data_IF_142104643293
#
_entry.id   IF_142104643293
#
_cell.length_a   1.000
_cell.length_b   1.000
_cell.length_c   1.000
_cell.angle_alpha   90.00
_cell.angle_beta   90.00
_cell.angle_gamma   90.00
#
_symmetry.space_group_name_H-M   'P 1'
#
loop_
_entity.id
_entity.type
_entity.pdbx_description
1 polymer ?
#
# COMPACT_ATOMS: atom_id res chain seq x y z
N UNK A 1 39.02 -33.46 38.71
CA UNK A 1 38.02 -32.68 38.84
C UNK A 1 37.27 -32.86 38.45
N UNK A 2 36.30 -33.70 38.80
CA UNK A 2 35.26 -34.07 37.82
C UNK A 2 34.15 -33.59 38.63
N UNK A 3 33.47 -32.52 37.26
CA UNK A 3 32.35 -31.66 37.85
C UNK A 3 30.67 -32.20 37.60
N UNK A 4 30.12 -33.18 38.59
CA UNK A 4 28.48 -33.82 38.22
C UNK A 4 28.05 -33.06 37.19
N UNK A 5 27.35 -34.11 36.19
CA UNK A 5 26.46 -33.05 35.19
C UNK A 5 25.30 -32.47 35.36
N UNK A 6 25.07 -32.17 37.18
CA UNK A 6 24.23 -31.23 37.03
C UNK A 6 24.73 -29.69 37.83
N UNK A 7 26.25 -30.09 37.81
CA UNK A 7 26.52 -28.21 37.68
C UNK A 7 26.74 -27.36 35.98
N UNK A 8 27.39 -28.54 35.36
CA UNK A 8 27.31 -27.90 34.04
C UNK A 8 25.94 -27.23 33.35
N UNK A 9 24.39 -28.34 33.94
CA UNK A 9 23.44 -28.07 33.76
C UNK A 9 23.27 -26.14 33.98
N UNK A 10 23.30 -26.37 35.52
CA UNK A 10 23.21 -24.50 36.09
C UNK A 10 24.44 -23.41 35.69
N UNK A 11 25.74 -24.07 34.87
CA UNK A 11 25.75 -23.24 34.58
C UNK A 11 25.75 -22.42 33.07
N UNK A 12 25.19 -23.77 32.10
CA UNK A 12 24.61 -23.36 30.90
C UNK A 12 23.64 -22.37 30.92
N UNK A 13 22.82 -22.68 31.91
CA UNK A 13 21.04 -22.05 32.08
C UNK A 13 21.56 -20.48 32.54
N UNK A 14 22.52 -20.22 33.58
CA UNK A 14 22.88 -18.74 33.98
C UNK A 14 23.62 -17.96 32.52
N UNK A 15 24.42 -18.57 31.91
CA UNK A 15 24.54 -18.44 30.99
C UNK A 15 23.85 -18.05 29.93
N UNK A 16 22.84 -18.65 29.45
CA UNK A 16 21.82 -18.80 28.47
C UNK A 16 20.72 -17.23 29.41
N UNK A 17 20.76 -16.92 30.63
CA UNK A 17 19.74 -16.19 30.99
C UNK A 17 20.79 -14.49 30.66
N UNK A 18 22.02 -14.67 30.68
CA UNK A 18 22.21 -13.43 30.87
C UNK A 18 22.44 -12.67 29.54
N UNK A 19 22.57 -14.02 28.66
CA UNK A 19 22.92 -13.31 27.16
C UNK A 19 21.24 -13.40 26.69
N UNK A 20 20.30 -14.20 26.72
CA UNK A 20 18.57 -13.94 26.65
C UNK A 20 18.13 -12.86 26.39
N UNK A 21 18.83 -11.55 27.58
CA UNK A 21 17.87 -10.02 27.13
C UNK A 21 18.73 -9.24 26.15
N UNK A 22 20.12 -10.00 25.75
CA UNK A 22 20.33 -8.68 24.97
C UNK A 22 20.35 -9.08 23.50
N UNK A 23 19.71 -10.91 23.30
CA UNK A 23 19.34 -11.36 21.74
C UNK A 23 18.06 -11.13 21.80
N UNK A 24 17.00 -10.67 22.43
CA UNK A 24 15.62 -10.41 22.12
C UNK A 24 15.39 -8.60 21.87
N UNK A 25 16.57 -7.99 21.99
CA UNK A 25 16.59 -6.61 21.77
C UNK A 25 16.87 -6.59 19.97
N UNK A 26 17.49 -7.35 19.51
CA UNK A 26 17.83 -7.25 17.99
C UNK A 26 17.54 -7.68 17.32
N UNK A 27 16.10 -8.13 16.86
CA UNK A 27 15.38 -8.79 15.53
C UNK A 27 14.10 -8.76 15.52
N UNK A 28 13.37 -7.35 15.72
CA UNK A 28 12.14 -7.15 14.74
C UNK A 28 12.38 -6.47 13.67
N UNK A 29 13.51 -7.16 12.91
CA UNK A 29 13.30 -6.68 11.37
C UNK A 29 12.11 -7.80 10.84
N UNK A 30 10.47 -7.60 11.31
CA UNK A 30 9.73 -7.76 10.11
C UNK A 30 10.18 -6.41 9.27
N UNK A 31 11.09 -6.59 8.26
CA UNK A 31 10.76 -5.97 7.02
C UNK A 31 9.35 -5.91 6.30
N UNK A 32 8.75 -5.30 6.93
CA UNK A 32 6.83 -5.77 7.01
C UNK A 32 7.03 -5.52 4.96
N UNK A 33 7.01 -6.56 4.69
CA UNK A 33 6.43 -6.64 3.34
C UNK A 33 5.44 -5.79 3.05
N UNK A 34 6.21 -4.80 1.83
CA UNK A 34 5.00 -3.59 1.30
C UNK A 34 4.21 -4.12 0.76
N UNK A 35 2.70 -4.03 1.03
CA UNK A 35 1.65 -4.29 0.42
C UNK A 35 1.54 -3.72 -1.06
N UNK A 36 1.64 -4.29 -1.65
CA UNK A 36 0.90 -4.72 -3.26
C UNK A 36 0.86 -3.52 -3.64
N UNK A 37 -0.16 -3.05 -2.75
CA UNK A 37 -1.46 -1.74 -3.59
C UNK A 37 -0.75 -0.43 -2.88
N UNK A 38 0.03 -0.35 -2.16
CA UNK A 38 1.24 0.57 -1.34
C UNK A 38 2.03 0.89 -2.54
N UNK A 39 2.55 -0.13 -2.70
CA UNK A 39 4.03 -0.26 -3.65
C UNK A 39 3.35 0.58 -5.02
N UNK A 40 2.04 0.00 -5.25
CA UNK A 40 1.37 0.55 -6.87
C UNK A 40 1.39 1.73 -6.57
N UNK A 41 0.32 2.28 -5.44
CA UNK A 41 -0.56 3.46 -5.45
C UNK A 41 1.12 4.84 -4.97
N UNK A 42 2.20 4.13 -4.77
CA UNK A 42 3.46 5.25 -4.92
C UNK A 42 3.73 5.28 -6.65
N UNK A 43 4.18 4.00 -7.10
CA UNK A 43 4.20 4.19 -8.21
C UNK A 43 3.17 5.35 -9.72
N UNK A 44 2.05 4.99 -8.91
CA UNK A 44 1.33 5.62 -9.60
C UNK A 44 1.42 7.18 -9.14
N UNK A 45 1.55 7.58 -7.98
CA UNK A 45 2.23 8.70 -7.56
C UNK A 45 3.31 9.61 -8.38
N UNK A 46 4.09 8.77 -8.52
CA UNK A 46 5.11 9.13 -9.02
C UNK A 46 4.68 9.03 -10.78
N UNK A 47 3.93 8.61 -11.31
CA UNK A 47 3.71 8.47 -12.80
C UNK A 47 2.81 10.25 -12.77
N UNK A 48 2.03 10.46 -11.75
CA UNK A 48 0.96 11.84 -12.04
C UNK A 48 1.32 12.94 -11.45
N UNK A 49 2.23 12.72 -10.93
CA UNK A 49 2.70 13.98 -10.05
C UNK A 49 3.98 14.55 -10.70
N UNK A 50 4.19 15.87 -11.06
CA UNK A 50 4.91 16.80 -11.61
C UNK A 50 5.35 17.49 -10.56
N UNK A 51 7.17 16.97 -10.37
CA UNK A 51 7.98 17.78 -9.70
C UNK A 51 7.92 18.80 -9.34
N UNK A 52 8.41 20.10 -8.68
CA UNK A 52 8.40 21.48 -8.57
C UNK A 52 9.52 22.26 -7.61
N UNK A 53 10.64 22.31 -7.63
CA UNK A 53 11.28 22.83 -6.64
C UNK A 53 10.83 23.73 -6.00
N UNK A 54 11.01 24.03 -4.79
CA UNK A 54 10.71 24.65 -3.54
C UNK A 54 11.96 25.40 -3.40
N UNK A 55 12.14 26.68 -3.73
CA UNK A 55 13.27 27.69 -3.21
C UNK A 55 12.81 28.33 -1.93
N UNK A 56 13.06 28.21 -0.81
CA UNK A 56 13.21 29.17 -0.05
C UNK A 56 13.96 30.46 0.28
N UNK A 57 13.50 31.52 0.64
CA UNK A 57 14.36 32.76 0.48
C UNK A 57 15.88 32.38 0.91
N UNK A 58 16.06 31.29 1.50
CA UNK A 58 17.82 31.32 2.26
C UNK A 58 18.48 30.35 1.31
N UNK A 59 19.52 31.24 1.20
CA UNK A 59 20.71 30.55 -0.08
C UNK A 59 21.36 29.29 0.06
N UNK A 60 21.44 28.60 1.34
CA UNK A 60 21.87 27.75 1.93
C UNK A 60 21.10 26.66 2.05
N UNK A 61 19.98 26.81 1.86
CA UNK A 61 18.31 25.65 2.16
C UNK A 61 18.44 24.89 0.68
N UNK A 62 18.24 23.54 1.29
CA UNK A 62 18.46 22.28 0.09
C UNK A 62 17.38 22.48 -0.72
N UNK A 63 17.11 22.45 -2.18
CA UNK A 63 15.81 22.44 -3.00
C UNK A 63 15.03 20.79 -2.81
N UNK A 64 13.80 21.74 -2.05
CA UNK A 64 12.84 20.40 -1.83
C UNK A 64 12.10 20.65 -3.10
N UNK A 65 12.20 19.31 -3.31
CA UNK A 65 11.22 18.45 -4.73
C UNK A 65 9.73 18.78 -3.81
N UNK A 66 9.06 19.37 -4.28
CA UNK A 66 7.28 18.96 -4.10
C UNK A 66 6.79 18.68 -5.13
N UNK A 67 5.41 17.67 -5.09
CA UNK A 67 5.21 16.60 -6.16
C UNK A 67 3.12 17.97 -5.72
N UNK A 68 3.27 18.04 -6.92
CA UNK A 68 1.52 19.01 -7.04
C UNK A 68 0.63 17.99 -7.75
N UNK A 69 -0.13 17.55 -7.43
CA UNK A 69 -1.47 16.95 -7.45
C UNK A 69 -2.03 17.63 -7.77
N UNK A 70 -2.25 18.07 -9.86
CA UNK A 70 -3.55 18.87 -10.35
C UNK A 70 -4.65 18.24 -10.12
N UNK A 71 -5.16 18.40 -9.24
CA UNK A 71 -6.71 17.54 -8.77
C UNK A 71 -7.23 18.88 -8.92
N UNK A 72 -8.57 19.31 -9.74
CA UNK A 72 -9.09 20.31 -9.84
C UNK A 72 -10.40 19.97 -8.97
N UNK A 73 -10.36 20.14 -7.63
CA UNK A 73 -11.51 20.24 -6.84
C UNK A 73 -11.10 21.95 -6.27
N UNK A 74 -11.78 22.21 -7.06
CA UNK A 74 -12.63 23.87 -6.58
C UNK A 74 -13.97 23.91 -5.91
N UNK A 75 -15.13 22.80 -5.81
CA UNK A 75 -15.61 22.68 -4.79
C UNK A 75 -15.84 21.27 -4.08
N UNK A 76 -15.47 21.42 -2.75
CA UNK A 76 -15.55 20.06 -1.99
C UNK A 76 -16.64 18.75 -2.24
N UNK A 77 -18.27 19.93 -2.50
CA UNK A 77 -19.19 19.30 -2.85
C UNK A 77 -19.03 18.07 -4.39
N UNK A 78 -19.64 17.25 -3.90
CA UNK A 78 -20.22 16.22 -5.28
C UNK A 78 -21.80 16.19 -5.61
N UNK A 79 -21.57 17.87 -6.50
CA UNK A 79 -23.82 18.04 -6.42
C UNK A 79 -23.77 18.27 -7.89
N UNK A 80 -24.71 17.93 -8.60
CA UNK A 80 -25.16 18.15 -9.82
C UNK A 80 -24.22 17.23 -11.06
N UNK A 81 -24.31 16.10 -11.07
CA UNK A 81 -23.80 14.92 -11.33
C UNK A 81 -24.04 15.26 -12.78
N UNK A 82 -22.62 15.10 -14.15
CA UNK A 82 -22.92 15.46 -15.25
C UNK A 82 -22.24 13.93 -16.12
N UNK A 83 -22.94 13.85 -17.06
CA UNK A 83 -21.83 12.59 -18.09
C UNK A 83 -20.88 13.31 -18.42
N UNK A 84 -20.14 12.32 -18.23
CA UNK A 84 -18.49 12.50 -18.08
C UNK A 84 -17.96 12.39 -19.73
N UNK A 85 -17.34 13.09 -20.12
CA UNK A 85 -16.74 12.88 -21.87
C UNK A 85 -15.90 11.43 -21.97
N UNK A 86 -16.03 11.05 -22.86
CA UNK A 86 -15.19 9.84 -23.27
C UNK A 86 -13.89 10.05 -23.02
N UNK A 87 -13.20 9.17 -22.10
CA UNK A 87 -11.60 8.92 -21.80
C UNK A 87 -11.30 10.50 -20.79
N UNK A 88 -12.11 10.82 -20.24
CA UNK A 88 -12.07 11.60 -19.15
C UNK A 88 -11.65 11.44 -17.87
N UNK A 89 -12.23 9.90 -17.61
CA UNK A 89 -11.95 9.16 -16.26
C UNK A 89 -11.23 8.18 -16.70
N UNK A 90 -10.31 7.84 -17.40
CA UNK A 90 -9.45 6.87 -18.23
C UNK A 90 -9.03 5.53 -17.54
N UNK A 91 -8.74 5.92 -16.24
CA UNK A 91 -8.47 5.10 -14.84
C UNK A 91 -9.88 4.33 -14.14
N UNK A 92 -10.91 4.27 -14.59
CA UNK A 92 -12.13 3.91 -14.45
C UNK A 92 -12.43 3.06 -14.23
N UNK A 93 -12.86 1.83 -13.98
CA UNK A 93 -13.01 0.12 -14.27
C UNK A 93 -14.53 -0.35 -13.97
N UNK A 94 -15.38 -0.76 -14.35
CA UNK A 94 -16.40 -1.25 -14.69
C UNK A 94 -15.84 -3.03 -13.82
N UNK A 95 -16.50 -3.80 -12.77
CA UNK A 95 -16.41 -5.10 -12.30
C UNK A 95 -17.32 -5.92 -12.76
N UNK A 96 -17.59 -6.72 -13.85
CA UNK A 96 -18.18 -7.88 -14.26
C UNK A 96 -18.23 -8.90 -13.62
N UNK A 97 -19.69 -9.75 -13.22
CA UNK A 97 -19.91 -10.98 -12.67
C UNK A 97 -20.57 -12.04 -13.61
N UNK A 98 -20.46 -12.81 -13.74
CA UNK A 98 -21.69 -13.87 -14.34
C UNK A 98 -21.80 -14.62 -13.16
N UNK A 99 -23.47 -14.00 -13.06
CA UNK A 99 -24.28 -14.69 -12.10
C UNK A 99 -24.23 -16.56 -12.37
N UNK A 100 -23.89 -17.34 -11.00
CA UNK A 100 -24.31 -18.95 -11.25
C UNK A 100 -25.61 -19.28 -11.89
N UNK A 101 -26.59 -18.35 -11.67
CA UNK A 101 -28.23 -18.95 -12.32
C UNK A 101 -28.72 -18.47 -13.18
N UNK A 102 -27.93 -17.83 -14.59
CA UNK A 102 -27.95 -17.38 -15.71
C UNK A 102 -27.41 -18.76 -16.93
N UNK A 103 -28.43 -19.74 -17.24
CA UNK A 103 -27.85 -20.01 -18.98
C UNK A 103 -27.26 -19.22 -19.94
N UNK A 104 -27.25 -17.91 -19.59
CA UNK A 104 -26.77 -16.70 -20.69
C UNK A 104 -26.19 -16.15 -20.12
N UNK A 105 -24.58 -15.82 -20.92
CA UNK A 105 -23.16 -15.66 -20.93
C UNK A 105 -23.03 -13.24 -20.54
N UNK A 106 -24.08 -13.47 -20.17
CA UNK A 106 -24.42 -11.90 -19.55
C UNK A 106 -23.91 -11.64 -18.16
N UNK A 107 -22.64 -10.80 -18.70
CA UNK A 107 -22.00 -9.88 -17.67
C UNK A 107 -23.01 -8.61 -17.02
N UNK A 108 -23.05 -9.25 -15.22
CA UNK A 108 -23.73 -7.95 -14.53
C UNK A 108 -22.52 -7.12 -14.26
N UNK A 109 -22.48 -5.40 -14.37
CA UNK A 109 -21.94 -5.10 -13.65
C UNK A 109 -22.10 -4.15 -12.39
N UNK A 110 -21.67 -4.67 -11.32
CA UNK A 110 -22.51 -3.91 -10.21
C UNK A 110 -21.29 -3.36 -9.30
N UNK A 111 -19.67 -3.62 -9.12
CA UNK A 111 -18.82 -2.51 -8.56
C UNK A 111 -18.15 -1.55 -9.86
N UNK A 112 -17.33 -0.78 -9.23
CA UNK A 112 -16.34 -0.17 -9.66
C UNK A 112 -15.12 -0.38 -9.08
N UNK A 113 -13.93 0.06 -10.23
CA UNK A 113 -12.30 -0.16 -9.54
C UNK A 113 -12.01 1.00 -10.29
N UNK A 114 -10.47 1.60 -9.55
CA UNK A 114 -9.71 2.26 -10.35
C UNK A 114 -8.05 1.17 -10.99
N UNK A 115 -7.86 1.79 -12.34
CA UNK A 115 -6.68 1.04 -12.45
C UNK A 115 -5.37 1.97 -12.08
N UNK A 116 -4.84 0.99 -11.09
CA UNK A 116 -3.20 1.64 -10.65
C UNK A 116 -2.03 0.98 -11.13
N UNK A 117 -1.89 0.53 -12.01
CA UNK A 117 -1.24 -0.35 -12.79
C UNK A 117 -1.47 -0.95 -14.18
N UNK A 118 -0.29 -1.12 -14.91
CA UNK A 118 -0.92 -2.44 -16.13
C UNK A 118 -1.61 -3.42 -15.98
N UNK A 119 -1.68 -4.31 -14.67
CA UNK A 119 -2.40 -5.78 -14.41
C UNK A 119 -3.11 -5.31 -13.01
N UNK A 120 -3.18 -4.15 -12.52
CA UNK A 120 -3.90 -3.87 -10.94
C UNK A 120 -4.60 -3.36 -11.35
N UNK A 121 -6.31 -3.49 -10.26
CA UNK A 121 -7.17 -2.74 -10.64
C UNK A 121 -7.48 -2.52 -8.98
N UNK A 122 -7.41 -1.41 -8.10
CA UNK A 122 -8.18 -1.03 -6.71
C UNK A 122 -9.54 -1.34 -6.68
N UNK A 123 -9.97 -2.05 -5.71
CA UNK A 123 -11.23 -2.11 -5.54
C UNK A 123 -11.81 -2.44 -4.17
N UNK A 124 -13.23 -2.29 -4.09
CA UNK A 124 -13.68 -2.38 -2.53
C UNK A 124 -13.78 -4.06 -2.13
N UNK A 125 -13.00 -4.45 -0.92
CA UNK A 125 -13.24 -6.08 -0.32
C UNK A 125 -14.63 -6.61 -0.41
N UNK A 126 -15.55 -5.99 -0.41
CA UNK A 126 -17.30 -6.67 -0.78
C UNK A 126 -17.26 -6.89 -2.00
N UNK A 127 -16.59 -6.38 -3.17
CA UNK A 127 -17.07 -6.63 -4.27
C UNK A 127 -16.00 -7.61 -5.05
N UNK A 128 -15.66 -8.35 -4.16
CA UNK A 128 -14.62 -10.01 -4.57
C UNK A 128 -15.57 -10.72 -3.73
N UNK A 129 -16.03 -10.93 -2.74
CA UNK A 129 -16.59 -11.96 -1.85
C UNK A 129 -18.45 -11.53 -1.96
N UNK A 130 -18.86 -11.94 -2.70
CA UNK A 130 -20.45 -11.02 -2.49
C UNK A 130 -20.94 -12.21 -2.18
#
# INVERSE_FOLDING_TARGET
VTMSCSGLLRLAILLATILAPVTVVLANDKEAATRIVDSKCQDYVNMVSTPHDIITLDLDSPVRQSYTLQCPLQNPYVVGGKAVQKDEFPHMVALGYIPPTFHRNIWKFQCGGTLISELFVLTAAHCINR
#
